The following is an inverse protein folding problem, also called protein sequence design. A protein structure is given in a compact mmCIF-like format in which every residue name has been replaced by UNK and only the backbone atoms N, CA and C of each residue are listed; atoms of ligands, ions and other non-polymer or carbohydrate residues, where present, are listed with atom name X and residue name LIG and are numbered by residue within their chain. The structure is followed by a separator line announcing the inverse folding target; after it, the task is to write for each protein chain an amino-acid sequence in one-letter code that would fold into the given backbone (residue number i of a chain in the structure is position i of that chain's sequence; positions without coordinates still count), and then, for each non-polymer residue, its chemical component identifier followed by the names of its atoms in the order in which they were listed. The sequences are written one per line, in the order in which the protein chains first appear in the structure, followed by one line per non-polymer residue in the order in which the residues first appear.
data_IF_743316685065
#
_entry.id   IF_743316685065
#
_cell.length_a   1.000
_cell.length_b   1.000
_cell.length_c   1.000
_cell.angle_alpha   90.00
_cell.angle_beta   90.00
_cell.angle_gamma   90.00
#
_symmetry.space_group_name_H-M   'P 1'
#
loop_
_entity.id
_entity.type
_entity.pdbx_description
1 polymer ?
#
# COMPACT_ATOMS: atom_id res chain seq x y z
N UNK A 1 26.83 -13.22 36.41
CA UNK A 1 27.73 -13.25 37.53
C UNK A 1 27.32 -14.23 38.14
N UNK A 2 28.11 -15.61 38.05
CA UNK A 2 27.78 -16.74 38.40
C UNK A 2 28.57 -17.00 39.94
N UNK A 3 28.29 -17.14 41.39
CA UNK A 3 28.76 -17.33 42.06
C UNK A 3 28.93 -18.78 42.84
N UNK A 4 29.91 -19.40 42.34
CA UNK A 4 30.14 -20.73 42.56
C UNK A 4 30.49 -20.63 43.92
N UNK A 5 29.70 -21.75 44.93
CA UNK A 5 30.36 -21.96 45.81
C UNK A 5 30.58 -23.49 46.22
N UNK A 6 32.08 -23.43 46.30
CA UNK A 6 32.73 -24.87 46.64
C UNK A 6 32.89 -25.31 48.12
N UNK A 7 32.10 -25.86 48.05
CA UNK A 7 32.03 -26.44 49.35
C UNK A 7 32.87 -27.87 49.26
N UNK A 8 33.75 -27.65 50.38
CA UNK A 8 34.60 -28.52 50.97
C UNK A 8 35.64 -28.45 52.23
N UNK A 9 35.18 -29.07 52.91
CA UNK A 9 35.94 -29.47 54.21
C UNK A 9 35.55 -29.32 55.60
N UNK A 10 34.71 -29.87 56.14
CA UNK A 10 35.06 -29.80 57.52
C UNK A 10 36.32 -30.33 58.09
N UNK A 11 36.95 -28.83 58.76
CA UNK A 11 37.90 -28.98 59.99
C UNK A 11 37.20 -28.21 60.93
N UNK A 12 37.21 -28.65 62.01
CA UNK A 12 36.87 -28.01 63.25
C UNK A 12 37.97 -26.87 63.55
N UNK A 13 37.10 -25.83 63.22
CA UNK A 13 37.70 -24.59 63.89
C UNK A 13 36.94 -24.14 65.38
N UNK A 14 38.15 -24.11 65.95
CA UNK A 14 38.14 -23.80 67.71
C UNK A 14 37.99 -22.17 68.17
N UNK A 15 36.43 -21.88 69.08
CA UNK A 15 36.02 -21.00 69.15
C UNK A 15 36.99 -19.99 69.76
N UNK A 16 37.69 -19.51 68.68
CA UNK A 16 38.27 -17.74 69.58
C UNK A 16 38.87 -17.13 68.31
N UNK A 17 38.55 -15.66 68.19
CA UNK A 17 38.83 -14.66 67.39
C UNK A 17 38.60 -14.29 66.09
N UNK A 18 37.09 -14.49 65.70
CA UNK A 18 36.27 -14.29 64.34
C UNK A 18 36.86 -12.55 64.07
N UNK A 19 37.13 -11.83 65.20
CA UNK A 19 37.26 -10.71 64.98
C UNK A 19 38.97 -10.33 64.70
N UNK A 20 39.59 -10.54 64.19
CA UNK A 20 41.18 -10.33 63.30
C UNK A 20 40.74 -10.46 62.13
N UNK A 21 39.94 -10.15 60.89
CA UNK A 21 40.26 -9.57 59.73
C UNK A 21 41.48 -8.74 59.40
N UNK A 22 42.58 -9.07 59.35
CA UNK A 22 43.42 -8.17 58.89
C UNK A 22 42.98 -6.98 58.43
N UNK A 23 43.24 -5.70 58.04
CA UNK A 23 42.33 -4.56 57.11
C UNK A 23 44.11 -4.56 56.15
N UNK A 24 43.72 -5.55 55.23
CA UNK A 24 45.02 -5.30 54.19
C UNK A 24 44.40 -3.88 53.60
N UNK A 25 45.76 -3.08 53.76
CA UNK A 25 45.77 -1.15 53.47
C UNK A 25 46.06 -2.15 51.71
N UNK A 26 45.27 -1.42 50.91
CA UNK A 26 45.27 -1.10 49.56
C UNK A 26 44.49 -0.99 48.70
N UNK A 27 43.42 -0.26 48.26
CA UNK A 27 42.55 0.23 47.44
C UNK A 27 41.18 -0.35 47.60
N UNK A 28 40.25 0.00 46.74
CA UNK A 28 39.05 0.19 46.39
C UNK A 28 37.92 -1.07 47.41
N UNK A 29 38.43 -2.08 47.82
CA UNK A 29 37.86 -3.27 48.02
C UNK A 29 37.55 -3.25 49.37
N UNK A 30 38.02 -1.96 50.44
CA UNK A 30 37.87 -1.90 51.71
C UNK A 30 36.99 -1.17 51.83
N UNK A 31 36.08 -0.30 50.99
CA UNK A 31 35.11 1.01 51.25
C UNK A 31 34.00 0.13 50.44
N UNK A 32 33.81 -1.50 49.75
CA UNK A 32 33.03 -2.29 49.53
C UNK A 32 32.25 -3.29 50.52
N UNK A 33 33.59 -3.80 51.34
CA UNK A 33 33.35 -4.42 52.47
C UNK A 33 33.49 -3.90 53.71
N UNK A 34 32.89 -2.23 53.59
CA UNK A 34 32.82 -1.50 54.40
C UNK A 34 30.87 -1.34 54.64
N UNK A 35 31.09 -1.10 53.21
CA UNK A 35 29.01 -1.06 52.78
C UNK A 35 28.64 -2.17 52.64
N UNK A 36 29.04 -3.33 52.25
CA UNK A 36 28.42 -4.22 52.81
C UNK A 36 28.13 -4.87 53.91
N UNK A 37 28.98 -4.65 54.84
CA UNK A 37 28.65 -4.96 56.51
C UNK A 37 27.79 -4.04 57.40
N UNK A 38 27.87 -2.38 56.94
CA UNK A 38 26.61 -1.70 56.58
C UNK A 38 25.30 -2.33 56.13
N UNK A 39 25.09 -2.82 55.00
CA UNK A 39 23.69 -3.54 54.73
C UNK A 39 23.57 -4.67 54.98
N UNK A 40 24.36 -5.37 55.41
CA UNK A 40 24.38 -6.96 55.31
C UNK A 40 25.46 -7.60 56.66
N UNK A 41 24.60 -8.18 57.53
CA UNK A 41 24.97 -8.86 58.70
C UNK A 41 24.81 -10.56 58.42
N UNK A 42 26.09 -11.33 58.67
CA UNK A 42 26.36 -12.67 58.80
C UNK A 42 26.25 -13.24 60.50
N UNK A 43 25.59 -13.68 60.84
CA UNK A 43 26.04 -14.57 62.36
C UNK A 43 26.84 -15.24 62.19
N UNK A 44 27.44 -16.22 63.55
CA UNK A 44 28.17 -17.46 63.42
C UNK A 44 28.13 -18.59 62.89
N UNK A 45 26.68 -18.39 62.71
CA UNK A 45 25.65 -20.21 62.06
C UNK A 45 25.90 -19.78 60.14
N UNK A 46 26.38 -18.38 59.91
CA UNK A 46 26.29 -17.86 58.51
C UNK A 46 24.74 -17.61 58.21
N UNK A 47 23.40 -17.54 58.98
CA UNK A 47 22.62 -16.77 58.61
C UNK A 47 22.72 -15.14 58.68
N UNK A 48 21.59 -14.88 57.42
CA UNK A 48 21.36 -13.51 56.88
C UNK A 48 20.42 -12.82 57.91
N UNK A 49 21.14 -12.10 58.71
CA UNK A 49 20.61 -10.52 59.52
C UNK A 49 20.32 -8.89 58.59
N UNK A 50 18.95 -8.86 58.42
CA UNK A 50 19.34 -7.33 58.33
C UNK A 50 20.12 -6.31 59.10
N UNK A 51 21.19 -5.38 58.74
CA UNK A 51 21.53 -4.28 59.53
C UNK A 51 20.99 -3.32 59.06
N UNK A 52 20.78 -1.70 60.16
CA UNK A 52 20.38 -0.84 60.35
C UNK A 52 20.19 -0.02 58.91
N UNK A 53 21.33 -0.36 58.11
CA UNK A 53 21.55 0.53 56.86
C UNK A 53 20.72 0.06 55.55
N UNK A 54 19.82 -1.31 56.15
CA UNK A 54 19.56 -2.19 55.23
C UNK A 54 17.92 -1.38 54.55
N UNK A 55 17.71 -0.41 54.91
CA UNK A 55 16.66 1.14 54.88
C UNK A 55 17.30 2.13 53.50
N UNK A 56 18.57 2.05 53.24
CA UNK A 56 19.36 2.96 52.42
C UNK A 56 19.10 2.04 51.01
N UNK A 57 19.80 0.64 51.03
CA UNK A 57 18.97 -0.41 49.85
C UNK A 57 17.86 -0.26 49.51
N UNK A 58 16.55 0.07 50.34
CA UNK A 58 15.50 0.49 49.22
C UNK A 58 15.41 1.37 48.86
N UNK A 59 15.88 2.61 49.05
CA UNK A 59 15.59 3.98 48.72
C UNK A 59 16.17 4.23 47.49
N UNK A 60 17.18 3.80 46.76
CA UNK A 60 17.32 3.81 45.40
C UNK A 60 16.37 3.40 44.41
N UNK A 61 16.11 2.01 44.73
CA UNK A 61 15.08 1.61 43.81
C UNK A 61 13.32 2.12 43.80
N UNK A 62 12.88 2.45 44.85
CA UNK A 62 11.96 3.27 45.63
C UNK A 62 11.88 4.52 44.73
N UNK A 63 13.17 5.23 44.60
CA UNK A 63 13.36 6.72 43.90
C UNK A 63 13.39 6.26 42.68
N UNK A 64 13.84 5.43 41.74
CA UNK A 64 13.62 5.08 40.36
C UNK A 64 12.59 4.99 40.30
N UNK A 65 11.93 3.92 40.93
CA UNK A 65 10.58 3.42 39.90
C UNK A 65 9.19 4.66 40.60
N UNK A 66 9.90 5.79 40.92
CA UNK A 66 9.06 6.93 40.99
C UNK A 66 9.32 8.22 40.07
N UNK A 67 10.60 8.24 40.13
CA UNK A 67 11.04 8.73 38.57
C UNK A 67 10.36 8.13 36.96
N UNK A 68 10.04 6.74 37.43
CA UNK A 68 9.53 5.97 35.98
C UNK A 68 8.19 6.15 35.91
N UNK A 69 7.59 6.27 37.21
CA UNK A 69 6.06 6.47 37.52
C UNK A 69 6.01 7.60 36.79
N UNK A 70 6.34 9.18 37.09
CA UNK A 70 5.86 9.94 36.38
C UNK A 70 5.97 10.49 34.76
N UNK A 71 7.16 9.46 34.31
CA UNK A 71 7.33 9.48 33.39
C UNK A 71 6.29 9.05 32.60
N UNK A 72 6.06 7.85 32.81
CA UNK A 72 4.73 7.16 32.70
C UNK A 72 3.32 8.15 32.34
N UNK A 73 3.19 8.67 33.38
CA UNK A 73 1.81 9.44 33.50
C UNK A 73 2.25 10.85 32.92
N UNK A 74 3.26 11.32 32.43
CA UNK A 74 3.29 12.40 31.51
C UNK A 74 3.41 11.88 30.30
N UNK A 75 3.94 10.68 29.58
CA UNK A 75 3.58 10.29 28.26
C UNK A 75 2.15 9.80 27.85
N UNK A 76 1.21 9.54 28.61
CA UNK A 76 0.82 8.64 28.54
C UNK A 76 -0.48 8.93 27.73
N UNK A 77 -0.71 9.95 27.46
CA UNK A 77 -1.35 10.38 26.08
C UNK A 77 -1.05 9.62 24.76
N UNK A 78 0.71 9.77 24.91
CA UNK A 78 1.03 9.08 23.40
C UNK A 78 1.62 7.49 23.06
N UNK A 79 2.16 7.12 24.49
CA UNK A 79 1.41 5.72 24.39
C UNK A 79 0.50 4.73 24.07
N UNK A 80 0.47 3.67 23.77
CA UNK A 80 -0.89 2.41 23.54
C UNK A 80 -1.10 1.96 24.66
N UNK A 81 -2.03 2.05 25.03
CA UNK A 81 -3.11 1.20 26.14
C UNK A 81 -2.31 -0.11 26.38
N UNK A 82 -1.91 -1.21 25.69
CA UNK A 82 -1.18 -2.22 26.18
C UNK A 82 0.58 -1.99 26.50
N UNK A 83 1.34 -0.81 25.84
CA UNK A 83 2.64 -0.25 26.02
C UNK A 83 2.42 0.37 27.56
N UNK A 84 1.10 1.17 28.01
CA UNK A 84 1.12 1.63 29.37
C UNK A 84 0.74 0.59 30.52
N UNK A 85 0.46 -0.15 30.24
CA UNK A 85 0.05 -1.59 30.37
C UNK A 85 0.84 -2.84 30.89
N UNK A 86 2.19 -3.05 29.84
CA UNK A 86 3.62 -3.38 30.35
C UNK A 86 4.44 -2.61 31.28
N UNK A 87 4.37 -0.90 31.07
CA UNK A 87 5.18 -0.60 31.68
C UNK A 87 4.93 -0.57 32.54
N UNK A 88 3.56 -0.02 33.15
CA UNK A 88 3.13 -0.34 34.70
C UNK A 88 3.18 -1.62 35.58
N UNK A 89 3.46 -2.65 34.56
CA UNK A 89 3.57 -3.87 34.79
C UNK A 89 5.23 -4.21 35.17
N UNK A 90 6.02 -3.28 34.69
CA UNK A 90 7.15 -3.56 35.43
C UNK A 90 7.60 -2.36 36.66
N UNK A 91 6.85 -1.67 36.73
CA UNK A 91 6.74 -0.65 38.23
C UNK A 91 6.28 -1.80 39.05
N UNK A 92 4.98 -2.12 38.61
CA UNK A 92 4.01 -3.11 40.40
C UNK A 92 4.67 -4.00 40.14
N UNK A 93 4.87 -4.95 39.61
CA UNK A 93 5.62 -6.33 39.98
C UNK A 93 6.67 -6.57 40.76
N UNK A 94 7.74 -6.06 41.02
CA UNK A 94 8.57 -5.72 41.69
C UNK A 94 8.20 -5.29 43.55
N UNK A 95 7.32 -4.24 43.06
CA UNK A 95 6.58 -3.58 44.66
C UNK A 95 6.14 -4.81 45.09
N UNK A 96 5.19 -5.48 44.70
CA UNK A 96 4.26 -6.60 45.12
C UNK A 96 5.08 -8.01 45.31
N UNK A 97 6.03 -8.02 44.49
CA UNK A 97 7.28 -9.21 45.01
C UNK A 97 8.02 -8.83 46.00
N UNK A 98 8.23 -7.50 46.53
CA UNK A 98 8.89 -6.95 47.75
C UNK A 98 8.31 -7.16 48.80
N UNK A 99 7.10 -6.57 48.82
CA UNK A 99 6.20 -6.92 49.94
C UNK A 99 5.65 -8.71 50.38
N UNK A 100 5.63 -9.39 49.68
CA UNK A 100 5.96 -10.56 49.65
C UNK A 100 7.50 -11.34 50.43
N UNK A 101 8.07 -10.94 49.99
CA UNK A 101 9.59 -11.50 50.41
C UNK A 101 9.99 -10.88 51.46
N UNK A 102 9.45 -9.50 52.07
CA UNK A 102 9.42 -9.67 53.33
C UNK A 102 9.01 -10.58 54.29
N UNK A 103 7.65 -11.62 53.86
CA UNK A 103 7.37 -12.44 54.91
C UNK A 103 8.01 -13.32 54.70
N UNK A 104 8.42 -13.81 53.33
CA UNK A 104 9.11 -15.51 52.50
C UNK A 104 10.24 -14.44 52.27
N UNK A 105 11.57 -14.77 53.19
CA UNK A 105 12.88 -14.41 52.65
C UNK A 105 13.49 -15.55 52.07
N UNK A 106 13.05 -17.08 52.05
CA UNK A 106 14.01 -17.70 51.82
C UNK A 106 13.97 -17.56 49.89
N UNK A 107 13.21 -16.99 49.47
CA UNK A 107 13.31 -17.18 47.82
C UNK A 107 13.53 -16.23 47.49
N UNK A 108 14.38 -15.19 46.14
CA UNK A 108 14.46 -14.31 45.52
C UNK A 108 13.67 -13.65 44.45
N UNK A 109 12.19 -13.47 45.11
CA UNK A 109 10.99 -12.82 44.23
C UNK A 109 11.23 -12.03 43.56
N UNK A 110 11.78 -10.98 44.09
CA UNK A 110 11.86 -9.65 43.46
C UNK A 110 12.84 -9.56 42.18
N UNK A 111 13.92 -10.23 42.23
CA UNK A 111 15.15 -10.73 41.21
C UNK A 111 13.70 -11.34 39.70
N UNK A 112 12.74 -12.38 39.97
CA UNK A 112 12.64 -13.08 39.27
C UNK A 112 11.32 -12.27 38.69
N UNK A 113 10.61 -11.58 39.80
CA UNK A 113 9.80 -10.46 39.53
C UNK A 113 10.11 -9.19 38.56
N UNK A 114 11.54 -8.63 38.29
CA UNK A 114 12.15 -7.86 37.57
C UNK A 114 12.38 -8.46 36.17
N UNK A 115 13.22 -10.08 36.16
CA UNK A 115 13.49 -10.11 34.88
C UNK A 115 12.24 -10.45 34.27
N UNK A 116 11.00 -11.42 34.87
CA UNK A 116 9.93 -11.40 33.98
C UNK A 116 9.33 -10.07 33.26
N UNK A 117 8.99 -9.39 34.07
CA UNK A 117 8.35 -7.81 33.99
C UNK A 117 9.45 -7.39 32.34
N UNK A 118 10.59 -7.29 32.68
CA UNK A 118 11.25 -7.05 31.47
C UNK A 118 11.34 -7.50 30.14
N UNK A 119 10.92 -8.67 30.27
CA UNK A 119 10.94 -9.88 29.26
C UNK A 119 9.52 -9.21 28.87
N UNK A 120 8.31 -9.20 29.30
CA UNK A 120 7.41 -8.95 28.94
C UNK A 120 7.22 -7.05 28.29
N UNK A 121 8.13 -5.93 28.89
CA UNK A 121 8.06 -4.80 27.98
C UNK A 121 8.80 -5.07 26.80
N UNK A 122 9.60 -5.88 26.66
CA UNK A 122 10.62 -5.63 25.65
C UNK A 122 9.76 -6.41 24.20
N UNK A 123 9.29 -7.86 24.54
CA UNK A 123 8.45 -8.54 23.92
C UNK A 123 7.10 -7.38 23.53
N UNK A 124 6.33 -6.50 24.44
CA UNK A 124 5.79 -5.58 23.99
C UNK A 124 6.43 -4.35 23.44
N UNK A 125 7.53 -3.96 23.35
CA UNK A 125 8.13 -2.81 22.47
C UNK A 125 8.11 -3.30 21.16
N UNK A 126 8.85 -4.59 21.22
CA UNK A 126 9.25 -4.83 19.95
C UNK A 126 7.50 -5.37 19.17
N UNK A 127 6.67 -5.90 19.70
CA UNK A 127 5.43 -6.00 19.03
C UNK A 127 5.00 -4.76 18.57
N UNK A 128 4.93 -3.60 19.27
CA UNK A 128 4.71 -2.22 19.11
C UNK A 128 4.91 -1.76 17.94
N UNK A 129 6.78 -1.65 17.83
CA UNK A 129 7.66 -1.79 16.49
C UNK A 129 7.34 -2.16 15.40
N UNK A 130 7.19 -3.07 15.62
CA UNK A 130 6.94 -4.11 14.35
C UNK A 130 5.28 -3.76 13.36
N UNK A 131 4.52 -3.63 14.67
CA UNK A 131 2.80 -2.76 14.17
C UNK A 131 3.39 -2.05 13.57
N UNK A 132 4.34 -1.01 13.76
CA UNK A 132 4.18 0.41 13.27
C UNK A 132 5.02 0.43 12.13
N UNK A 133 6.19 -0.47 11.77
CA UNK A 133 6.90 -0.82 10.68
C UNK A 133 5.92 -0.99 9.47
N UNK A 134 5.06 -2.77 9.36
CA UNK A 134 3.83 -3.33 9.12
C UNK A 134 3.05 -1.87 8.27
N UNK A 135 2.84 -1.53 8.98
CA UNK A 135 1.92 -0.19 8.69
C UNK A 135 2.03 1.19 7.83
N UNK A 136 3.51 1.17 8.17
CA UNK A 136 4.62 2.43 7.66
C UNK A 136 4.72 1.51 5.76
N UNK A 137 5.34 0.17 5.72
CA UNK A 137 5.33 -0.39 4.83
C UNK A 137 3.93 -0.27 3.79
N UNK A 138 3.04 -1.11 4.31
CA UNK A 138 1.85 -1.12 3.56
C UNK A 138 1.22 0.59 2.96
N UNK A 139 1.05 1.44 3.47
CA UNK A 139 1.29 2.73 3.44
C UNK A 139 2.09 3.34 2.57
N UNK A 140 3.52 2.76 2.43
CA UNK A 140 4.01 3.23 1.63
C UNK A 140 3.67 2.61 0.00
N UNK A 141 3.39 1.46 0.42
CA UNK A 141 3.21 0.67 -1.22
C UNK A 141 1.79 1.09 -1.72
N UNK A 142 0.52 1.60 -0.44
CA UNK A 142 -0.61 2.13 -1.43
C UNK A 142 0.12 3.37 -1.72
N UNK A 143 0.64 4.42 -1.57
CA UNK A 143 1.14 5.70 -2.24
C UNK A 143 1.87 5.73 -3.26
N UNK A 144 2.42 4.62 -3.36
CA UNK A 144 3.49 3.75 -4.48
C UNK A 144 2.49 3.73 -5.53
N UNK A 145 1.38 2.95 -5.46
CA UNK A 145 0.24 3.06 -6.29
C UNK A 145 -0.27 3.84 -6.88
N UNK A 146 -0.56 5.11 -5.91
CA UNK A 146 -1.13 5.69 -5.98
C UNK A 146 -0.69 6.73 -7.29
N UNK A 147 0.53 6.95 -7.01
CA UNK A 147 1.65 7.62 -7.64
C UNK A 147 1.88 7.24 -9.17
N UNK A 148 1.95 5.89 -9.20
CA UNK A 148 2.10 4.99 -10.42
C UNK A 148 0.83 5.33 -11.60
N UNK A 149 -0.35 5.50 -10.50
CA UNK A 149 -1.82 5.48 -11.31
C UNK A 149 -1.80 6.87 -11.82
N UNK A 150 -1.66 7.96 -10.96
CA UNK A 150 -1.41 9.18 -10.96
C UNK A 150 -0.48 9.80 -12.31
N UNK A 151 0.84 8.94 -12.44
CA UNK A 151 1.87 9.46 -13.74
C UNK A 151 1.14 8.89 -14.68
N UNK A 152 0.37 7.79 -14.81
CA UNK A 152 0.53 7.49 -16.09
C UNK A 152 -1.27 7.94 -16.62
N UNK A 153 -1.92 8.12 -15.40
CA UNK A 153 -3.01 9.16 -16.08
C UNK A 153 -2.67 10.24 -16.49
N UNK A 154 -1.87 11.56 -15.94
CA UNK A 154 -1.17 12.33 -16.12
C UNK A 154 -0.35 12.59 -17.97
N UNK A 155 0.41 11.23 -18.09
CA UNK A 155 0.75 11.13 -19.25
C UNK A 155 -0.25 10.94 -20.39
N UNK A 156 -1.40 10.07 -20.00
CA UNK A 156 -2.67 10.29 -20.84
C UNK A 156 -3.62 11.59 -21.04
N UNK A 157 -3.50 12.36 -19.80
CA UNK A 157 -4.13 13.60 -19.92
C UNK A 157 -3.61 14.64 -21.38
N UNK A 158 -2.08 14.63 -21.06
CA UNK A 158 -0.82 15.19 -21.87
C UNK A 158 -1.31 14.76 -23.21
N UNK A 159 -1.33 13.46 -23.38
CA UNK A 159 -1.54 13.24 -25.16
C UNK A 159 -3.05 13.76 -25.31
N UNK A 160 -3.89 13.65 -24.62
CA UNK A 160 -5.27 14.68 -25.28
C UNK A 160 -5.38 15.62 -25.48
N UNK A 161 -4.42 16.70 -24.73
CA UNK A 161 -4.52 18.01 -24.83
C UNK A 161 -3.46 18.50 -25.63
N UNK A 162 -2.43 17.94 -25.86
CA UNK A 162 -1.32 18.12 -26.67
C UNK A 162 -0.91 18.10 -27.67
N UNK A 163 -1.69 16.65 -28.40
CA UNK A 163 -1.88 16.02 -29.66
C UNK A 163 -2.88 16.82 -30.70
N UNK A 164 -2.56 17.58 -31.61
CA UNK A 164 -3.61 18.32 -32.48
C UNK A 164 -4.84 17.69 -33.14
N UNK A 165 -4.65 15.76 -33.56
CA UNK A 165 -5.30 15.10 -34.18
C UNK A 165 -5.86 14.39 -32.70
N UNK A 166 -7.23 14.31 -32.72
CA UNK A 166 -7.73 13.77 -31.55
C UNK A 166 -7.86 12.23 -31.77
N UNK A 167 -7.93 11.80 -32.92
CA UNK A 167 -7.52 10.22 -33.64
C UNK A 167 -6.35 9.65 -32.72
N UNK A 168 -5.44 10.23 -33.05
CA UNK A 168 -3.66 9.84 -32.84
C UNK A 168 -3.94 10.28 -31.28
N UNK A 169 -4.58 11.16 -30.69
CA UNK A 169 -4.28 11.44 -29.18
C UNK A 169 -5.46 9.96 -28.80
N UNK A 170 -6.19 10.14 -29.06
CA UNK A 170 -7.17 8.73 -28.38
C UNK A 170 -5.92 7.35 -28.57
N UNK A 171 -5.16 7.20 -29.85
CA UNK A 171 -4.61 5.60 -30.25
C UNK A 171 -3.65 5.70 -29.10
N UNK A 172 -2.76 6.66 -28.98
CA UNK A 172 -1.92 7.21 -28.11
C UNK A 172 -2.08 6.69 -26.53
N UNK A 173 -3.11 7.67 -26.19
CA UNK A 173 -4.17 7.14 -24.59
C UNK A 173 -4.23 5.10 -24.60
N UNK A 174 -4.50 4.58 -25.78
CA UNK A 174 -4.87 3.46 -25.74
C UNK A 174 -3.70 2.93 -25.32
N UNK A 175 -2.33 3.15 -26.14
CA UNK A 175 -1.23 2.14 -26.01
C UNK A 175 -0.31 2.36 -24.87
N UNK A 176 -0.76 3.30 -23.90
CA UNK A 176 -0.36 3.62 -22.78
C UNK A 176 -1.19 2.81 -21.69
N UNK A 177 -2.68 2.88 -22.01
CA UNK A 177 -3.22 2.05 -21.03
C UNK A 177 -3.25 0.74 -21.15
N UNK A 178 -2.88 -0.08 -22.42
CA UNK A 178 -2.32 -1.23 -22.81
C UNK A 178 -0.96 -1.79 -21.93
N UNK A 179 -0.45 -0.95 -22.51
CA UNK A 179 1.33 -0.67 -21.66
C UNK A 179 1.05 -0.89 -20.07
N UNK A 180 0.40 0.07 -19.64
CA UNK A 180 -0.02 0.08 -17.93
C UNK A 180 -0.28 -1.64 -17.51
N UNK A 181 -0.90 -1.88 -18.06
CA UNK A 181 -1.79 -3.53 -17.97
C UNK A 181 -0.73 -4.45 -18.54
N UNK A 182 0.16 -4.27 -19.77
CA UNK A 182 0.61 -5.26 -19.89
C UNK A 182 -0.36 -6.19 -20.63
N UNK A 183 -1.45 -5.45 -21.15
CA UNK A 183 -2.48 -6.21 -21.97
C UNK A 183 -2.32 -6.60 -23.20
N UNK A 184 -3.12 -7.53 -23.82
CA UNK A 184 -3.14 -8.05 -25.82
C UNK A 184 -3.55 -6.78 -26.44
N UNK A 185 -4.61 -6.16 -25.54
CA UNK A 185 -5.21 -4.74 -26.53
C UNK A 185 -6.24 -4.41 -25.20
N UNK A 186 -6.27 -2.61 -26.17
CA UNK A 186 -6.99 -1.50 -25.30
C UNK A 186 -7.76 -1.08 -26.39
N UNK A 187 -9.42 -1.12 -25.93
CA UNK A 187 -10.08 -1.17 -27.03
C UNK A 187 -11.66 0.18 -26.81
N UNK A 188 -11.86 0.84 -27.50
CA UNK A 188 -13.01 2.02 -27.33
C UNK A 188 -14.30 1.33 -28.02
N UNK A 189 -15.54 0.92 -27.73
CA UNK A 189 -16.71 0.41 -28.21
C UNK A 189 -17.43 1.83 -28.26
N UNK A 190 -18.16 2.22 -29.11
CA UNK A 190 -19.18 3.03 -29.00
C UNK A 190 -20.67 2.98 -29.71
N UNK A 191 -21.69 3.02 -28.79
CA UNK A 191 -23.19 2.37 -28.58
C UNK A 191 -23.86 3.44 -29.87
N UNK A 192 -24.08 3.00 -30.73
CA UNK A 192 -25.30 3.21 -31.78
C UNK A 192 -27.14 2.78 -31.13
N UNK A 193 -27.23 3.31 -30.81
CA UNK A 193 -28.82 3.40 -30.15
C UNK A 193 -30.01 3.29 -31.10
N UNK A 194 -30.07 3.85 -32.18
CA UNK A 194 -30.69 3.97 -33.45
C UNK A 194 -30.86 2.69 -34.06
N UNK A 195 -29.86 2.40 -34.24
CA UNK A 195 -29.82 0.50 -34.75
C UNK A 195 -29.18 -0.65 -33.51
N UNK A 196 -29.24 -0.08 -32.46
CA UNK A 196 -29.03 -1.53 -31.42
C UNK A 196 -27.93 -1.79 -31.52
N UNK A 197 -26.79 -1.34 -31.99
CA UNK A 197 -25.80 -1.93 -32.27
C UNK A 197 -24.29 -1.53 -31.32
N UNK A 198 -22.93 -1.59 -31.47
CA UNK A 198 -21.83 -1.15 -30.76
C UNK A 198 -20.91 -1.17 -31.50
N UNK A 199 -19.97 -0.73 -32.45
CA UNK A 199 -18.92 -0.29 -33.55
C UNK A 199 -16.93 -0.51 -32.50
N UNK A 200 -16.43 -0.98 -32.53
CA UNK A 200 -15.05 -0.90 -32.25
C UNK A 200 -14.56 0.33 -33.00
N UNK A 201 -14.63 1.26 -32.10
CA UNK A 201 -13.94 2.46 -32.87
C UNK A 201 -12.60 2.95 -32.46
N UNK A 202 -12.15 2.61 -31.60
CA UNK A 202 -10.54 2.51 -31.41
C UNK A 202 -9.98 1.28 -31.05
N UNK A 203 -8.69 0.94 -31.20
CA UNK A 203 -8.00 -0.37 -30.51
C UNK A 203 -6.75 0.01 -30.63
N UNK A 204 -6.14 -0.29 -30.12
CA UNK A 204 -4.51 -0.63 -29.53
C UNK A 204 -4.06 -2.35 -29.63
N UNK A 205 -3.22 -2.85 -30.38
CA UNK A 205 -3.14 -4.35 -30.10
C UNK A 205 -1.38 -4.48 -29.41
N UNK A 206 -0.87 -5.13 -29.10
CA UNK A 206 0.51 -5.67 -28.57
C UNK A 206 1.02 -6.38 -29.78
N UNK A 207 2.02 -5.79 -30.44
CA UNK A 207 3.17 -6.58 -31.83
C UNK A 207 2.57 -8.08 -32.12
N UNK A 208 2.17 -8.97 -30.97
CA UNK A 208 2.12 -10.11 -30.98
C UNK A 208 0.91 -10.53 -31.80
N UNK A 209 0.13 -9.47 -31.60
CA UNK A 209 -1.45 -9.84 -31.39
C UNK A 209 -2.44 -9.02 -32.50
N UNK A 210 -3.30 -10.16 -33.25
CA UNK A 210 -3.81 -9.58 -34.60
C UNK A 210 -5.02 -8.79 -34.11
N UNK A 211 -5.20 -7.03 -34.58
CA UNK A 211 -6.17 -6.27 -34.58
C UNK A 211 -7.31 -6.71 -34.79
N UNK A 212 -8.76 -6.54 -34.34
CA UNK A 212 -10.09 -6.86 -34.69
C UNK A 212 -10.63 -6.13 -34.74
N UNK A 213 -10.92 -4.65 -34.72
CA UNK A 213 -11.52 -3.48 -35.05
C UNK A 213 -12.47 -3.95 -35.94
N UNK A 214 -11.57 -4.39 -37.31
CA UNK A 214 -12.28 -3.96 -38.33
C UNK A 214 -13.95 -5.33 -38.52
N UNK A 215 -13.68 -6.43 -37.96
CA UNK A 215 -14.31 -7.29 -37.43
C UNK A 215 -15.39 -7.16 -36.35
N UNK A 216 -15.09 -6.25 -35.49
CA UNK A 216 -16.08 -5.96 -34.35
C UNK A 216 -16.88 -4.36 -34.47
N UNK A 217 -17.54 -4.12 -35.82
CA UNK A 217 -18.47 -3.86 -36.36
C UNK A 217 -19.78 -4.26 -36.11
N UNK A 218 -21.06 -3.45 -35.96
CA UNK A 218 -22.21 -3.09 -35.63
C UNK A 218 -22.36 -4.63 -35.33
N UNK A 219 -22.16 -4.81 -33.93
CA UNK A 219 -22.40 -5.76 -33.06
C UNK A 219 -23.48 -5.37 -32.31
N UNK A 220 -24.43 -6.90 -31.76
CA UNK A 220 -25.91 -6.41 -31.42
C UNK A 220 -25.31 -5.83 -30.10
N UNK A 221 -26.09 -5.03 -29.50
CA UNK A 221 -26.05 -4.79 -27.86
C UNK A 221 -26.10 -5.68 -27.32
N UNK A 222 -27.24 -6.68 -27.21
CA UNK A 222 -27.73 -7.79 -26.36
C UNK A 222 -26.45 -8.53 -25.99
N UNK A 223 -25.32 -8.52 -26.76
CA UNK A 223 -24.29 -9.36 -26.32
C UNK A 223 -24.09 -9.25 -24.84
N UNK A 224 -23.87 -7.92 -24.89
CA UNK A 224 -22.74 -7.46 -23.71
C UNK A 224 -23.98 -7.01 -22.59
N UNK A 225 -24.99 -6.76 -22.64
CA UNK A 225 -26.31 -7.11 -21.70
C UNK A 225 -25.89 -7.28 -20.05
N UNK A 226 -25.29 -8.18 -19.61
CA UNK A 226 -24.94 -7.91 -18.44
C UNK A 226 -24.13 -6.46 -18.11
N UNK A 227 -22.99 -7.01 -18.94
CA UNK A 227 -22.24 -5.28 -18.63
C UNK A 227 -22.45 -3.96 -18.96
N UNK A 228 -23.91 -3.65 -19.35
CA UNK A 228 -24.81 -2.52 -19.55
C UNK A 228 -25.54 -2.70 -17.93
N UNK A 229 -25.98 -3.57 -17.43
CA UNK A 229 -27.08 -3.64 -16.11
C UNK A 229 -25.59 -2.74 -15.58
N UNK A 230 -24.40 -3.82 -15.10
CA UNK A 230 -23.13 -2.86 -14.21
C UNK A 230 -23.22 -1.83 -14.94
N UNK A 231 -22.79 -1.23 -15.76
CA UNK A 231 -22.44 -0.09 -16.13
C UNK A 231 -23.66 1.23 -15.46
N UNK A 232 -24.67 0.46 -15.98
CA UNK A 232 -26.12 1.66 -15.47
C UNK A 232 -25.51 2.25 -13.44
N UNK A 233 -25.40 1.14 -12.79
CA UNK A 233 -24.87 0.68 -11.93
C UNK A 233 -23.45 1.75 -11.47
N UNK A 234 -23.25 2.36 -12.29
CA UNK A 234 -21.51 2.76 -11.98
C UNK A 234 -20.67 1.78 -12.16
N UNK A 235 -20.92 0.49 -12.01
CA UNK A 235 -19.87 -0.04 -11.71
C UNK A 235 -19.58 -0.77 -13.05
N UNK A 236 -17.58 -0.76 -12.74
CA UNK A 236 -16.61 -1.51 -13.95
C UNK A 236 -17.40 -3.01 -14.16
N UNK A 237 -16.83 -3.29 -15.27
CA UNK A 237 -17.33 -5.06 -15.60
C UNK A 237 -15.58 -5.60 -15.53
N UNK A 238 -15.69 -6.93 -15.21
CA UNK A 238 -14.89 -7.48 -15.09
C UNK A 238 -14.87 -9.22 -15.29
N UNK A 239 -13.73 -9.85 -15.92
CA UNK A 239 -14.08 -11.32 -16.06
C UNK A 239 -12.48 -11.86 -15.92
N UNK A 240 -12.48 -12.26 -14.79
CA UNK A 240 -11.23 -13.00 -14.24
C UNK A 240 -10.86 -14.22 -14.93
N UNK A 241 -11.66 -14.97 -15.60
CA UNK A 241 -11.52 -16.03 -16.10
C UNK A 241 -12.91 -16.48 -16.81
N UNK A 242 -12.72 -16.08 -18.10
CA UNK A 242 -13.80 -16.25 -19.32
C UNK A 242 -14.75 -17.79 -19.21
N UNK A 243 -13.60 -18.94 -18.62
CA UNK A 243 -14.00 -20.17 -19.08
C UNK A 243 -15.26 -20.74 -17.76
N UNK A 244 -15.44 -19.91 -16.92
CA UNK A 244 -16.65 -19.75 -15.95
C UNK A 244 -17.68 -19.28 -16.17
N UNK A 245 -18.04 -18.32 -17.37
CA UNK A 245 -18.73 -17.67 -17.81
C UNK A 245 -19.46 -18.19 -19.17
N UNK A 246 -19.87 -19.57 -19.44
CA UNK A 246 -19.88 -20.52 -20.47
C UNK A 246 -21.44 -19.80 -20.93
N UNK A 247 -22.38 -19.25 -20.52
CA UNK A 247 -23.75 -19.24 -20.36
C UNK A 247 -23.98 -17.70 -20.72
N UNK A 248 -22.94 -16.74 -20.88
CA UNK A 248 -22.94 -15.32 -21.39
C UNK A 248 -22.82 -15.17 -22.88
N UNK A 249 -23.93 -14.44 -22.84
CA UNK A 249 -23.86 -14.28 -24.70
C UNK A 249 -22.54 -13.80 -25.32
N UNK A 250 -21.47 -13.23 -24.49
CA UNK A 250 -20.21 -12.89 -24.91
C UNK A 250 -19.08 -13.95 -25.26
N UNK A 251 -19.69 -15.10 -24.69
CA UNK A 251 -18.22 -15.93 -24.24
C UNK A 251 -17.77 -16.59 -25.57
N UNK A 252 -18.75 -17.04 -26.49
CA UNK A 252 -18.07 -17.41 -27.74
C UNK A 252 -16.98 -16.62 -28.30
N UNK A 253 -17.74 -15.11 -28.26
CA UNK A 253 -17.10 -14.13 -29.55
C UNK A 253 -15.72 -13.82 -28.57
N UNK A 254 -15.30 -13.93 -26.98
CA UNK A 254 -14.40 -13.60 -26.76
C UNK A 254 -13.16 -14.93 -26.67
N UNK A 255 -13.90 -15.77 -26.43
CA UNK A 255 -13.34 -17.49 -26.50
C UNK A 255 -12.38 -17.36 -27.65
N UNK A 256 -13.13 -17.28 -29.27
CA UNK A 256 -12.64 -17.22 -30.23
C UNK A 256 -11.57 -16.49 -30.89
N UNK A 257 -11.52 -15.12 -29.24
CA UNK A 257 -10.61 -13.67 -29.55
C UNK A 257 -8.93 -14.45 -28.70
N UNK A 258 -9.41 -15.16 -28.15
CA UNK A 258 -8.33 -15.98 -27.01
C UNK A 258 -8.57 -15.15 -26.03
N UNK A 259 -9.55 -14.40 -25.42
CA UNK A 259 -9.46 -13.52 -24.23
C UNK A 259 -10.05 -14.25 -23.02
N UNK A 260 -9.17 -14.55 -22.25
CA UNK A 260 -8.90 -15.40 -20.84
C UNK A 260 -9.54 -14.25 -19.69
N UNK A 261 -9.54 -13.17 -20.03
CA UNK A 261 -9.50 -12.15 -18.76
C UNK A 261 -10.30 -10.36 -20.28
N UNK A 262 -11.06 -9.78 -18.81
CA UNK A 262 -11.14 -8.65 -19.41
C UNK A 262 -11.25 -7.94 -18.49
N UNK A 263 -11.34 -6.63 -18.33
CA UNK A 263 -11.52 -5.50 -17.89
C UNK A 263 -12.12 -4.25 -18.68
N UNK A 264 -13.50 -3.98 -17.88
CA UNK A 264 -14.09 -2.66 -18.83
C UNK A 264 -14.61 -1.85 -18.04
N UNK A 265 -14.54 -0.55 -18.77
CA UNK A 265 -15.42 0.44 -17.93
C UNK A 265 -16.35 1.32 -18.80
N UNK A 266 -17.67 1.72 -17.96
CA UNK A 266 -18.53 2.59 -19.20
C UNK A 266 -17.65 3.63 -19.23
N UNK A 267 -18.25 4.27 -20.44
CA UNK A 267 -18.24 6.02 -20.86
C UNK A 267 -19.45 6.57 -21.06
N UNK A 268 -19.68 7.78 -20.38
CA UNK A 268 -21.01 8.05 -19.80
C UNK A 268 -20.73 9.65 -20.28
N UNK A 269 -22.10 10.07 -20.88
CA UNK A 269 -22.34 11.45 -21.17
C UNK A 269 -23.94 11.62 -20.79
N UNK A 270 -23.99 12.75 -19.63
CA UNK A 270 -25.29 13.00 -20.06
C UNK A 270 -26.15 11.97 -19.28
N UNK A 271 -25.89 11.11 -18.39
CA UNK A 271 -25.96 10.02 -17.86
C UNK A 271 -26.28 8.89 -18.53
N UNK A 272 -26.32 9.01 -19.82
CA UNK A 272 -26.36 8.05 -20.94
C UNK A 272 -25.04 7.10 -21.10
N UNK A 273 -25.03 6.12 -21.11
CA UNK A 273 -23.63 5.31 -21.75
C UNK A 273 -23.44 5.09 -23.19
N UNK A 274 -22.54 6.09 -23.33
CA UNK A 274 -22.50 6.36 -25.09
C UNK A 274 -21.56 5.15 -25.39
N UNK A 275 -20.55 3.99 -24.66
CA UNK A 275 -19.80 3.42 -24.82
C UNK A 275 -18.99 2.66 -23.76
N UNK A 276 -17.77 2.04 -23.96
CA UNK A 276 -17.19 1.37 -22.94
C UNK A 276 -15.77 1.39 -23.39
N UNK A 277 -14.49 1.91 -22.21
CA UNK A 277 -13.58 1.43 -22.72
C UNK A 277 -13.24 0.28 -22.24
N UNK A 278 -12.42 -0.90 -23.06
CA UNK A 278 -11.81 -2.64 -22.35
C UNK A 278 -10.54 -2.73 -23.04
N UNK A 279 -10.14 -3.34 -21.72
CA UNK A 279 -8.69 -4.25 -21.71
C UNK A 279 -8.87 -5.37 -21.97
N UNK A 280 -8.15 -6.64 -22.83
CA UNK A 280 -8.17 -7.71 -22.95
C UNK A 280 -7.15 -8.18 -22.03
N UNK A 281 -6.72 -9.47 -21.92
CA UNK A 281 -5.66 -10.36 -21.12
C UNK A 281 -4.70 -9.60 -20.18
N UNK A 282 -5.47 -8.57 -19.66
CA UNK A 282 -4.27 -7.70 -18.27
C UNK A 282 -3.27 -8.80 -18.23
N UNK A 283 -2.27 -8.68 -17.65
CA UNK A 283 -1.03 -9.35 -16.96
C UNK A 283 -0.70 -8.81 -15.62
N UNK A 284 -0.53 -6.97 -15.87
CA UNK A 284 -0.72 -6.68 -14.46
C UNK A 284 -1.94 -5.75 -13.79
N UNK A 285 -1.85 -5.30 -13.15
CA UNK A 285 -2.63 -4.72 -12.28
C UNK A 285 -4.41 -5.29 -12.56
N UNK A 286 -4.32 -6.13 -13.24
CA UNK A 286 -5.91 -7.02 -13.35
C UNK A 286 -7.24 -6.76 -12.47
N UNK A 287 -6.51 -6.49 -10.63
CA UNK A 287 -8.02 -6.30 -10.17
C UNK A 287 -8.29 -5.28 -9.92
N UNK A 288 -7.30 -3.92 -10.45
CA UNK A 288 -7.43 -3.16 -10.45
C UNK A 288 -7.94 -2.08 -11.35
N UNK A 289 -9.12 -1.54 -10.91
CA UNK A 289 -9.89 -0.70 -11.67
C UNK A 289 -9.60 1.00 -11.83
N UNK A 290 -8.65 1.45 -10.93
CA UNK A 290 -8.86 3.01 -10.51
C UNK A 290 -8.41 3.70 -11.88
N UNK A 291 -7.17 3.09 -11.92
CA UNK A 291 -7.05 4.05 -13.62
C UNK A 291 -8.03 4.13 -14.45
N UNK A 292 -8.56 2.98 -15.10
CA UNK A 292 -9.46 2.84 -15.88
C UNK A 292 -11.11 4.11 -15.58
N UNK A 293 -11.02 3.77 -14.30
CA UNK A 293 -12.73 4.68 -13.83
C UNK A 293 -12.22 5.77 -13.83
N UNK A 294 -10.46 6.46 -13.49
CA UNK A 294 -10.39 7.94 -13.78
C UNK A 294 -10.23 8.40 -14.78
N UNK A 295 -9.83 7.68 -15.82
CA UNK A 295 -9.82 7.70 -17.41
C UNK A 295 -10.59 8.04 -18.25
N UNK A 296 -11.72 7.11 -18.21
CA UNK A 296 -13.38 7.48 -18.93
C UNK A 296 -14.27 8.90 -18.97
N UNK A 297 -13.76 10.07 -17.75
CA UNK A 297 -14.41 11.37 -18.29
C UNK A 297 -13.86 11.88 -19.25
N UNK A 298 -12.28 11.60 -19.39
CA UNK A 298 -11.38 12.36 -20.77
C UNK A 298 -11.54 11.59 -21.73
N UNK A 299 -11.66 10.05 -21.89
CA UNK A 299 -12.10 9.63 -22.95
C UNK A 299 -13.32 10.38 -23.26
N UNK A 300 -14.47 9.89 -22.64
CA UNK A 300 -15.76 10.76 -23.33
C UNK A 300 -15.52 12.28 -23.74
N UNK A 301 -14.95 13.34 -23.05
CA UNK A 301 -14.91 14.41 -23.35
C UNK A 301 -13.79 14.07 -24.70
N UNK A 302 -13.27 13.23 -24.97
CA UNK A 302 -12.19 13.40 -26.17
C UNK A 302 -13.21 12.79 -27.53
N UNK A 303 -13.75 11.93 -27.11
CA UNK A 303 -14.94 11.49 -28.01
C UNK A 303 -15.98 12.26 -28.83
N UNK A 304 -16.18 13.34 -27.60
CA UNK A 304 -16.89 14.39 -27.94
C UNK A 304 -16.72 15.18 -28.66
N UNK A 305 -15.36 15.90 -28.46
CA UNK A 305 -14.83 17.02 -29.24
C UNK A 305 -14.46 16.52 -30.60
N UNK A 306 -14.19 14.89 -30.73
CA UNK A 306 -14.25 14.22 -32.10
C UNK A 306 -15.50 14.33 -32.67
N UNK A 307 -16.69 14.65 -32.26
CA UNK A 307 -18.11 14.13 -32.98
C UNK A 307 -18.65 16.13 -33.41
N UNK A 308 -17.25 17.03 -32.25
CA UNK A 308 -17.52 17.91 -32.57
C UNK A 308 -16.92 18.40 -33.77
N UNK A 309 -16.02 18.00 -34.01
CA UNK A 309 -14.80 18.48 -34.79
C UNK A 309 -15.29 18.22 -36.19
N UNK A 310 -15.58 17.06 -35.94
CA UNK A 310 -16.73 16.35 -37.63
C UNK A 310 -17.53 17.21 -38.15
N UNK A 311 -18.54 17.49 -37.14
CA UNK A 311 -20.13 18.08 -37.41
C UNK A 311 -19.51 19.80 -38.19
N UNK A 312 -18.16 20.49 -37.28
CA UNK A 312 -17.62 21.42 -37.98
C UNK A 312 -16.87 22.01 -39.11
N UNK A 313 -16.17 19.89 -39.36
CA UNK A 313 -15.78 20.05 -41.07
C UNK A 313 -16.49 19.86 -42.24
N UNK A 314 -17.72 18.87 -41.46
CA UNK A 314 -19.01 18.27 -42.66
C UNK A 314 -19.38 20.32 -43.07
N UNK A 315 -19.96 21.00 -41.81
CA UNK A 315 -20.31 22.13 -41.95
C UNK A 315 -19.50 23.32 -43.26
N UNK A 316 -18.25 23.06 -42.68
CA UNK A 316 -17.41 23.84 -43.35
C UNK A 316 -17.27 23.65 -44.75
N UNK A 317 -16.86 22.66 -45.22
CA UNK A 317 -16.96 21.57 -46.06
C UNK A 317 -17.71 21.37 -47.71
N UNK A 318 -19.35 21.57 -46.36
CA UNK A 318 -20.59 21.28 -47.47
C UNK A 318 -21.47 22.32 -47.18
N UNK A 319 -22.28 22.13 -48.45
CA UNK A 319 -23.65 23.05 -48.74
C UNK A 319 -24.24 22.78 -48.19
N UNK A 320 -25.27 23.15 -47.04
CA UNK A 320 -26.74 22.96 -46.09
C UNK A 320 -27.44 22.70 -47.03
N UNK A 321 -27.90 23.19 -47.90
CA UNK A 321 -29.21 22.73 -49.07
C UNK A 321 -29.32 22.31 -50.11
N UNK A 322 -27.83 21.77 -50.47
CA UNK A 322 -27.57 20.71 -51.44
C UNK A 322 -26.63 19.38 -51.04
N UNK A 323 -25.87 19.61 -49.74
CA UNK A 323 -25.50 18.52 -49.23
C UNK A 323 -24.31 18.20 -50.05
N UNK A 324 -23.77 18.74 -50.96
CA UNK A 324 -22.23 19.26 -52.20
C UNK A 324 -21.47 19.99 -51.66
N UNK A 325 -19.92 19.28 -51.69
CA UNK A 325 -18.76 20.26 -51.65
C UNK A 325 -19.01 21.68 -51.99
N UNK A 326 -18.84 22.73 -50.72
CA UNK A 326 -19.06 23.98 -50.99
C UNK A 326 -17.63 24.55 -51.86
N UNK A 327 -17.44 25.64 -52.33
CA UNK A 327 -15.94 26.32 -52.52
C UNK A 327 -15.14 25.94 -51.71
N UNK A 328 -15.31 25.96 -50.40
CA UNK A 328 -14.28 25.98 -49.47
C UNK A 328 -13.33 24.55 -50.04
N UNK A 329 -13.78 23.53 -49.52
CA UNK A 329 -13.81 21.99 -50.47
C UNK A 329 -13.22 22.30 -50.97
N UNK A 330 -13.72 22.63 -52.69
CA UNK A 330 -13.03 22.70 -53.68
C UNK A 330 -11.44 23.60 -53.53
N UNK A 331 -11.55 24.61 -52.76
CA UNK A 331 -10.10 25.57 -53.10
C UNK A 331 -9.43 24.66 -52.10
N UNK A 332 -9.78 24.09 -50.60
CA UNK A 332 -8.70 23.04 -50.26
C UNK A 332 -8.02 21.85 -51.16
N UNK A 333 -9.01 21.50 -51.92
CA UNK A 333 -8.72 19.89 -52.90
C UNK A 333 -7.41 20.63 -53.91
N UNK A 334 -8.06 21.76 -54.26
CA UNK A 334 -6.62 22.35 -55.60
C UNK A 334 -5.36 22.83 -54.94
N UNK A 335 -5.47 23.34 -54.09
CA UNK A 335 -4.23 23.92 -53.19
C UNK A 335 -3.88 22.42 -52.33
N UNK A 336 -4.05 21.38 -52.17
CA UNK A 336 -3.82 20.06 -51.86
C UNK A 336 -3.08 19.40 -53.23
N UNK A 337 -3.65 19.65 -54.55
CA UNK A 337 -2.79 19.19 -55.52
C UNK A 337 -1.78 19.89 -55.83
N UNK A 338 -2.04 21.03 -55.99
CA UNK A 338 -0.69 22.28 -56.42
C UNK A 338 0.51 21.57 -55.40
N UNK A 339 0.15 21.49 -53.72
CA UNK A 339 1.33 21.26 -53.05
C UNK A 339 2.03 20.09 -53.55
N UNK A 340 1.32 19.13 -53.63
CA UNK A 340 1.64 17.84 -54.16
C UNK A 340 2.39 17.88 -55.58
N UNK A 341 2.34 18.51 -56.48
CA UNK A 341 2.81 18.79 -57.68
C UNK A 341 3.89 19.24 -57.54
N UNK A 342 4.17 20.44 -56.62
CA UNK A 342 5.21 21.01 -56.12
C UNK A 342 6.30 20.25 -55.83
N UNK A 343 5.72 19.76 -54.57
CA UNK A 343 6.93 18.49 -54.41
C UNK A 343 7.54 17.08 -55.21
N UNK A 344 6.59 16.95 -55.77
CA UNK A 344 6.95 15.92 -56.79
C UNK A 344 8.18 16.56 -58.20
N UNK A 345 7.47 17.68 -58.46
CA UNK A 345 8.77 17.92 -59.34
C UNK A 345 10.15 18.72 -58.46
N UNK A 346 9.79 18.97 -57.15
CA UNK A 346 11.27 19.51 -56.26
C UNK A 346 12.28 17.71 -56.45
N UNK A 347 11.53 16.72 -56.35
CA UNK A 347 12.55 15.69 -56.01
C UNK A 347 12.51 14.92 -57.54
N UNK A 348 12.42 15.69 -58.45
CA UNK A 348 12.69 15.32 -59.82
C UNK A 348 14.00 16.10 -60.55
N UNK A 349 13.96 17.35 -60.11
CA UNK A 349 15.83 18.45 -60.20
C UNK A 349 16.66 17.68 -58.72
#
# INVERSE_FOLDING_TARGET
MQFYFYGTGRKNFKKSNIYKYTVCRGSSSGYYFTVYRFVLLFDAQNVYHRSEGFIISIFIPVTGMMVEMSFLIEYRKKLSNITISSLGSYIILPIVAAIIQFYFYEISLIDIAICNSMIVMYITVIGEQNRKLDNLEQKQIKTEAELEISMVLNQCIAELTTEADINIAIHNLLAIINNYFGADRCYIFENNYDDNTMDNTYEYVSDSITAKKDKLQKLPMNIVSLWMENFKEEKPYYIADISKQKEEPVYNMLHEQNVDRLLAVPLKRDGNIIGFLGVDNPVNHYEDMALLSSIQYFVTNSLEKRVQQDRMRYLSYRDMLTGLYNRNKYISIVKAAKDRYLKMSELLT
#
